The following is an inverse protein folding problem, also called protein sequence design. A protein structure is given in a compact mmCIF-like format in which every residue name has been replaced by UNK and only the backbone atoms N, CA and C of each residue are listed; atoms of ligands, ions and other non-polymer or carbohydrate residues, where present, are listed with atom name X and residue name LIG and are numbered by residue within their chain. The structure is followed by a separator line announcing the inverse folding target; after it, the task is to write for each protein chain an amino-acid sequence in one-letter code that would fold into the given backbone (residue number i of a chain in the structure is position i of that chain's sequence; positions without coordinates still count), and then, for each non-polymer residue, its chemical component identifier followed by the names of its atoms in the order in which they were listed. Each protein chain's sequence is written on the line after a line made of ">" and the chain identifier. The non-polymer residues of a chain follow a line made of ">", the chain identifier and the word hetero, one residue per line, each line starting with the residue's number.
data_IF_566263237511
#
_entry.id   IF_566263237511
#
_cell.length_a   1.000
_cell.length_b   1.000
_cell.length_c   1.000
_cell.angle_alpha   90.00
_cell.angle_beta   90.00
_cell.angle_gamma   90.00
#
_symmetry.space_group_name_H-M   'P 1'
#
loop_
_entity.id
_entity.type
_entity.pdbx_description
1 polymer ?
#
# COMPACT_ATOMS: atom_id res chain seq x y z
N UNK A 1 0.02 5.13 15.22
CA UNK A 1 0.89 5.05 15.81
C UNK A 1 2.31 4.55 14.68
N UNK A 2 3.42 5.11 14.79
CA UNK A 2 4.33 4.30 13.78
C UNK A 2 4.62 3.32 14.82
N UNK A 3 5.02 2.35 14.68
CA UNK A 3 5.81 1.18 15.03
C UNK A 3 6.17 1.67 16.08
N UNK A 4 6.02 0.62 17.42
CA UNK A 4 6.72 1.32 18.88
C UNK A 4 8.23 1.04 18.44
N UNK A 5 9.68 1.37 18.48
CA UNK A 5 10.81 0.60 18.93
C UNK A 5 11.14 -0.14 19.77
N UNK A 6 11.32 -1.57 19.31
CA UNK A 6 12.05 -2.17 20.24
C UNK A 6 13.41 -1.96 21.18
N UNK A 7 13.25 -2.20 22.42
CA UNK A 7 14.18 -2.04 22.95
C UNK A 7 14.14 -0.49 23.62
N UNK A 8 15.07 0.24 24.21
CA UNK A 8 15.15 1.66 24.91
C UNK A 8 14.73 2.80 23.88
N UNK A 9 13.79 3.83 24.71
CA UNK A 9 13.25 4.85 24.48
C UNK A 9 13.79 5.91 23.90
N UNK A 10 14.04 6.33 23.05
CA UNK A 10 14.90 7.08 22.51
C UNK A 10 15.08 8.80 23.93
N UNK A 11 13.85 8.89 24.39
CA UNK A 11 14.03 9.93 25.89
C UNK A 11 13.39 8.59 27.10
N UNK A 12 13.32 9.48 28.38
CA UNK A 12 13.56 9.14 29.75
C UNK A 12 11.80 8.31 29.43
N UNK A 13 10.54 8.86 29.03
CA UNK A 13 9.61 8.41 29.63
C UNK A 13 8.72 8.36 27.79
N UNK A 14 7.67 7.22 27.75
CA UNK A 14 7.24 7.61 26.72
C UNK A 14 6.52 8.86 25.91
N UNK A 15 6.04 8.98 27.32
CA UNK A 15 5.06 10.75 26.64
C UNK A 15 6.21 11.26 26.48
N UNK A 16 7.21 11.54 27.10
CA UNK A 16 8.51 12.51 26.37
C UNK A 16 8.89 12.18 25.16
N UNK A 17 9.28 11.06 24.84
CA UNK A 17 9.95 10.54 23.16
C UNK A 17 8.57 11.38 22.77
N UNK A 18 7.08 11.08 22.64
CA UNK A 18 6.06 11.56 22.16
C UNK A 18 6.43 13.40 21.86
N UNK A 19 6.06 14.17 22.68
CA UNK A 19 6.35 15.35 23.02
C UNK A 19 7.85 15.49 22.18
N UNK A 20 8.89 15.29 21.97
CA UNK A 20 9.59 15.44 21.53
C UNK A 20 9.78 15.44 19.82
N UNK A 21 9.48 14.04 19.27
CA UNK A 21 9.21 13.77 18.38
C UNK A 21 8.33 15.14 17.55
N UNK A 22 7.05 15.69 18.60
CA UNK A 22 5.86 16.24 17.86
C UNK A 22 6.62 17.49 17.78
N UNK A 23 7.67 18.24 19.04
CA UNK A 23 8.28 19.09 18.36
C UNK A 23 9.14 19.31 16.91
N UNK A 24 9.62 18.37 17.25
CA UNK A 24 10.60 17.87 15.95
C UNK A 24 10.36 17.64 14.58
N UNK A 25 8.90 17.36 14.38
CA UNK A 25 7.92 17.47 13.54
C UNK A 25 7.58 18.76 13.20
N UNK A 26 6.80 19.15 14.14
CA UNK A 26 6.77 20.84 13.60
C UNK A 26 8.17 21.83 13.50
N UNK A 27 9.16 21.69 13.89
CA UNK A 27 10.21 22.22 13.64
C UNK A 27 10.66 22.18 11.86
N UNK A 28 10.24 20.61 11.45
CA UNK A 28 10.72 20.31 10.35
C UNK A 28 9.58 20.89 9.62
N UNK A 29 8.71 20.91 9.36
CA UNK A 29 7.66 21.69 8.63
C UNK A 29 7.54 23.11 8.87
N UNK A 30 8.14 24.17 9.91
CA UNK A 30 8.80 25.39 9.65
C UNK A 30 9.52 25.42 9.42
N UNK A 31 10.52 25.07 8.89
CA UNK A 31 11.96 25.01 8.59
C UNK A 31 12.29 24.56 7.12
N UNK A 32 11.59 23.56 6.71
CA UNK A 32 11.85 22.30 5.51
C UNK A 32 13.24 21.69 5.77
N UNK A 33 14.32 21.81 6.80
CA UNK A 33 15.17 21.06 7.08
C UNK A 33 15.73 21.13 8.43
N UNK A 34 16.06 20.42 9.21
CA UNK A 34 16.48 20.29 10.59
C UNK A 34 18.11 19.12 10.65
N UNK A 35 19.12 19.97 11.51
CA UNK A 35 20.15 18.82 11.90
C UNK A 35 19.85 18.15 13.78
N UNK A 36 19.77 16.83 13.44
CA UNK A 36 19.61 15.84 14.87
C UNK A 36 20.42 14.80 14.98
N UNK A 37 20.44 13.83 15.50
CA UNK A 37 21.31 12.73 15.34
C UNK A 37 20.34 11.98 14.85
N UNK A 38 21.21 10.76 14.12
CA UNK A 38 20.71 10.10 13.09
C UNK A 38 20.14 8.98 13.79
N UNK A 39 19.64 8.78 15.22
CA UNK A 39 18.76 7.65 16.08
C UNK A 39 17.18 8.43 16.15
N UNK A 40 17.23 9.97 16.30
CA UNK A 40 16.16 10.48 16.20
C UNK A 40 15.44 10.97 15.14
N UNK A 41 16.03 11.28 13.90
CA UNK A 41 15.88 11.57 12.53
C UNK A 41 15.27 10.28 12.32
N UNK A 42 15.85 9.09 11.90
CA UNK A 42 14.91 7.59 12.06
C UNK A 42 14.02 7.20 12.66
N UNK A 43 13.70 7.84 14.18
CA UNK A 43 12.47 7.69 14.66
C UNK A 43 11.34 8.87 13.77
N UNK A 44 11.54 10.19 13.60
CA UNK A 44 10.59 10.86 13.20
C UNK A 44 10.43 10.81 11.76
N UNK A 45 10.94 10.33 11.12
CA UNK A 45 10.99 9.65 9.36
C UNK A 45 9.42 9.01 9.55
N UNK A 46 8.92 7.95 10.51
CA UNK A 46 7.76 7.51 10.15
C UNK A 46 6.14 8.10 10.47
N UNK A 47 6.80 9.64 11.66
CA UNK A 47 5.70 9.88 12.05
C UNK A 47 5.53 11.53 11.10
N UNK A 48 6.64 12.08 10.54
CA UNK A 48 6.39 13.01 9.54
C UNK A 48 5.97 12.39 8.37
N UNK A 49 6.44 11.65 7.65
CA UNK A 49 5.80 10.72 6.00
C UNK A 49 3.81 10.62 6.30
N UNK A 50 4.05 10.51 7.29
CA UNK A 50 2.34 10.03 7.72
C UNK A 50 1.38 11.16 7.82
N UNK A 51 1.93 12.49 8.65
CA UNK A 51 1.32 13.91 8.56
C UNK A 51 1.21 14.40 7.03
N UNK A 52 2.07 14.17 6.51
CA UNK A 52 2.40 14.92 5.10
C UNK A 52 1.24 14.22 4.41
N UNK A 53 0.92 12.75 4.47
CA UNK A 53 0.12 11.92 3.81
C UNK A 53 -1.12 12.29 3.96
N UNK A 54 -1.62 12.68 5.46
CA UNK A 54 -2.95 12.99 5.88
C UNK A 54 -3.16 14.74 5.60
N UNK A 55 -2.06 15.66 5.03
CA UNK A 55 -1.82 16.57 4.61
C UNK A 55 -2.30 16.51 2.96
N UNK A 56 -2.24 15.37 2.46
CA UNK A 56 -2.35 15.42 0.94
C UNK A 56 -3.76 15.22 0.68
N UNK A 57 -4.79 14.45 1.65
CA UNK A 57 -5.77 13.68 1.84
C UNK A 57 -6.75 14.73 1.74
N UNK A 58 -6.70 16.23 2.58
CA UNK A 58 -6.73 17.26 2.31
C UNK A 58 -8.58 17.27 3.51
N UNK A 59 -8.91 16.01 3.89
CA UNK A 59 -10.24 16.17 4.87
C UNK A 59 -10.31 16.74 6.29
N UNK A 60 -11.13 17.36 6.39
CA UNK A 60 -11.59 17.70 7.82
C UNK A 60 -10.89 16.60 9.13
N UNK A 61 -11.45 15.55 8.92
CA UNK A 61 -10.96 14.24 9.54
C UNK A 61 -9.76 14.35 9.67
N UNK A 62 -8.85 14.39 8.78
CA UNK A 62 -6.70 14.68 8.50
C UNK A 62 -6.62 15.78 9.78
N UNK A 63 -6.99 17.15 8.81
CA UNK A 63 -7.12 18.27 9.59
C UNK A 63 -7.01 18.06 10.98
N UNK A 64 -8.26 17.70 11.64
CA UNK A 64 -8.38 17.51 13.63
C UNK A 64 -7.07 16.10 13.77
N UNK A 65 -6.44 15.28 13.04
CA UNK A 65 -6.06 14.10 13.75
C UNK A 65 -4.29 14.59 13.66
N UNK A 66 -4.02 15.72 12.51
CA UNK A 66 -2.66 15.71 12.65
C UNK A 66 -2.91 17.33 13.89
N UNK A 67 -3.50 17.52 14.17
CA UNK A 67 -4.00 19.07 15.23
C UNK A 67 -3.99 17.94 16.74
N UNK A 68 -4.01 17.05 17.02
CA UNK A 68 -3.30 16.26 17.74
C UNK A 68 -2.15 16.23 18.61
N UNK A 69 -1.21 16.03 17.28
CA UNK A 69 0.09 15.76 17.40
C UNK A 69 1.07 17.29 17.51
N UNK A 70 0.64 17.94 16.21
CA UNK A 70 1.01 19.25 15.99
C UNK A 70 0.01 20.18 16.58
N UNK A 71 0.81 21.42 17.66
CA UNK A 71 -0.48 22.02 18.40
C UNK A 71 -0.36 23.75 17.63
N UNK A 72 0.91 23.89 16.77
CA UNK A 72 0.75 24.95 15.93
C UNK A 72 0.13 24.98 14.93
N UNK A 73 -1.01 25.73 15.15
CA UNK A 73 -1.57 26.40 14.05
C UNK A 73 -1.27 26.48 12.75
N UNK A 74 -0.02 27.61 12.45
CA UNK A 74 0.56 28.05 11.47
C UNK A 74 0.85 27.49 10.76
N UNK A 75 2.05 26.55 11.87
CA UNK A 75 2.53 25.20 10.87
C UNK A 75 1.77 23.80 10.15
N UNK A 76 0.40 23.97 10.81
CA UNK A 76 -0.94 23.08 10.21
C UNK A 76 -1.03 23.83 9.46
N UNK A 77 -1.03 25.35 9.13
CA UNK A 77 -1.74 25.54 7.72
C UNK A 77 -0.78 25.71 6.67
N UNK A 78 0.46 25.93 7.08
CA UNK A 78 1.44 25.78 5.57
C UNK A 78 1.77 23.88 5.54
N UNK A 79 1.54 23.24 6.00
CA UNK A 79 1.10 21.87 5.97
C UNK A 79 0.45 21.49 4.94
N UNK A 80 -1.20 21.66 5.20
CA UNK A 80 -1.69 21.83 4.47
C UNK A 80 -2.03 22.66 2.74
N UNK A 81 -1.13 23.71 3.15
CA UNK A 81 -1.50 24.73 1.27
C UNK A 81 0.03 24.22 1.16
N UNK A 82 0.94 24.80 2.00
CA UNK A 82 2.15 25.12 0.81
C UNK A 82 3.08 23.55 0.45
N UNK A 83 3.27 22.37 1.39
CA UNK A 83 4.02 21.67 1.46
C UNK A 83 3.26 20.34 1.25
N UNK A 84 1.40 20.13 1.18
CA UNK A 84 0.40 19.00 0.78
C UNK A 84 0.52 19.14 -0.91
N UNK A 85 0.56 20.41 -1.23
CA UNK A 85 0.71 21.11 -3.26
C UNK A 85 1.93 20.35 -3.31
N UNK A 86 2.99 20.32 -3.08
CA UNK A 86 4.26 20.26 -3.48
C UNK A 86 4.50 18.64 -3.10
N UNK A 87 4.02 18.16 -2.90
CA UNK A 87 4.64 16.28 -2.99
C UNK A 87 2.77 16.22 -3.24
N UNK A 88 1.96 16.68 -3.97
CA UNK A 88 0.90 15.83 -4.56
C UNK A 88 1.41 14.26 -5.13
N UNK A 89 2.39 14.72 -6.78
CA UNK A 89 2.89 13.44 -7.67
C UNK A 89 3.62 12.43 -6.87
N UNK A 90 3.91 13.06 -5.34
CA UNK A 90 5.17 11.71 -4.99
C UNK A 90 4.28 10.98 -4.00
N UNK A 91 4.29 9.26 -4.56
CA UNK A 91 4.04 8.53 -3.25
C UNK A 91 4.32 8.03 -2.45
N UNK A 92 5.19 8.52 -1.46
CA UNK A 92 5.71 8.01 -0.46
C UNK A 92 7.55 8.78 -0.52
N UNK A 93 7.76 8.34 0.99
CA UNK A 93 9.45 9.26 0.51
C UNK A 93 9.39 10.60 0.52
N UNK A 94 8.40 11.13 1.55
CA UNK A 94 8.58 12.83 1.26
C UNK A 94 9.85 13.73 2.15
N UNK A 95 10.55 12.62 3.35
CA UNK A 95 11.62 12.99 3.49
C UNK A 95 12.69 12.51 3.62
N UNK A 96 14.18 13.02 3.00
CA UNK A 96 15.40 12.59 3.36
C UNK A 96 16.64 12.76 4.31
N UNK A 97 16.83 11.73 4.82
CA UNK A 97 18.32 11.71 5.61
C UNK A 97 19.29 11.59 5.27
N UNK A 98 20.18 12.87 5.83
CA UNK A 98 21.78 12.36 5.32
C UNK A 98 22.65 12.66 6.08
N UNK A 99 23.49 11.44 6.27
CA UNK A 99 23.90 11.37 7.73
C UNK A 99 25.55 12.83 7.54
N UNK A 100 25.61 13.25 8.61
CA UNK A 100 27.18 13.95 8.38
C UNK A 100 28.40 14.12 9.92
N UNK A 101 29.26 14.53 9.94
CA UNK A 101 30.16 14.02 10.69
C UNK A 101 29.84 14.26 11.66
N UNK A 102 30.07 13.01 12.82
CA UNK A 102 29.87 13.16 14.41
C UNK A 102 30.04 14.13 15.22
N UNK A 103 29.03 14.20 16.20
CA UNK A 103 29.35 15.48 17.13
C UNK A 103 30.66 15.94 17.80
N UNK A 104 31.22 16.72 17.97
CA UNK A 104 32.42 17.32 18.24
C UNK A 104 31.67 16.74 20.16
N UNK A 105 32.74 15.99 21.07
CA UNK A 105 32.14 16.22 22.82
C UNK A 105 32.07 14.77 22.75
N UNK A 106 30.48 14.34 22.32
CA UNK A 106 29.99 12.90 22.52
C UNK A 106 30.02 12.01 21.49
N UNK A 107 30.75 11.98 20.42
CA UNK A 107 31.19 11.82 18.93
C UNK A 107 29.53 11.10 18.50
N UNK A 108 28.48 11.42 18.89
CA UNK A 108 26.69 11.37 18.67
C UNK A 108 27.04 11.53 17.12
N UNK A 109 26.54 10.51 16.49
CA UNK A 109 26.10 10.13 14.83
C UNK A 109 25.13 11.63 14.86
N UNK A 110 25.06 12.06 13.60
CA UNK A 110 24.46 13.29 13.46
C UNK A 110 23.81 13.02 12.00
N UNK A 111 22.84 13.59 11.66
CA UNK A 111 22.03 13.64 10.31
C UNK A 111 21.19 14.81 10.14
N UNK A 112 20.95 15.73 9.10
CA UNK A 112 20.30 16.18 8.12
C UNK A 112 19.06 15.49 8.15
N UNK A 113 17.55 15.96 8.57
CA UNK A 113 16.47 15.53 8.04
C UNK A 113 15.75 16.73 7.49
N UNK A 114 15.51 16.38 6.00
CA UNK A 114 15.03 17.39 4.93
C UNK A 114 13.57 16.89 4.33
N UNK A 115 12.77 17.54 3.93
CA UNK A 115 11.67 17.23 3.11
C UNK A 115 12.48 17.51 1.46
N UNK A 116 11.56 16.30 1.17
CA UNK A 116 12.38 16.01 -0.66
C UNK A 116 11.30 17.23 -1.48
N UNK A 117 11.87 18.89 -1.90
CA UNK A 117 11.10 19.78 -2.32
C UNK A 117 11.48 19.33 -3.91
N UNK A 118 12.15 18.17 -4.85
CA UNK A 118 12.77 17.82 -5.47
C UNK A 118 11.25 17.46 -6.51
N UNK A 119 10.81 17.88 -7.34
CA UNK A 119 9.57 17.19 -8.16
C UNK A 119 10.09 15.89 -8.83
N UNK A 120 9.30 14.81 -8.60
CA UNK A 120 9.20 13.24 -8.87
C UNK A 120 9.93 13.45 -10.65
N UNK A 121 11.06 12.98 -11.06
CA UNK A 121 11.55 12.73 -12.57
C UNK A 121 10.82 12.91 -13.40
N UNK A 122 10.38 13.39 -14.59
CA UNK A 122 9.65 13.66 -15.61
C UNK A 122 9.19 12.16 -16.28
N UNK A 123 9.89 11.20 -16.59
CA UNK A 123 9.68 9.97 -16.98
C UNK A 123 8.79 9.32 -16.47
N UNK A 124 8.45 9.67 -14.71
CA UNK A 124 8.16 8.53 -13.52
C UNK A 124 6.36 9.57 -13.85
N UNK A 125 6.34 10.54 -14.05
CA UNK A 125 5.31 11.17 -13.83
C UNK A 125 4.44 11.23 -15.09
N UNK A 126 5.10 10.96 -16.42
CA UNK A 126 4.67 10.73 -17.45
C UNK A 126 3.78 9.32 -17.56
N UNK A 127 4.67 8.03 -17.31
CA UNK A 127 4.15 7.19 -16.90
C UNK A 127 3.06 6.58 -16.06
N UNK A 128 2.89 7.76 -15.30
CA UNK A 128 2.03 7.18 -14.06
C UNK A 128 0.39 8.32 -15.01
N UNK A 129 0.51 9.51 -15.52
CA UNK A 129 -0.35 9.91 -16.30
C UNK A 129 -1.18 8.75 -17.39
N UNK A 130 0.05 7.78 -17.92
CA UNK A 130 -0.44 7.21 -19.06
C UNK A 130 -1.26 6.07 -17.96
N UNK A 131 -0.93 5.39 -16.61
CA UNK A 131 -1.35 4.37 -15.83
C UNK A 131 -2.54 4.57 -15.59
N UNK A 132 -2.84 6.40 -15.53
CA UNK A 132 -4.17 6.28 -14.70
C UNK A 132 -5.28 6.67 -15.84
N UNK A 133 -4.90 7.30 -17.29
CA UNK A 133 -5.47 6.88 -18.00
C UNK A 133 -6.02 5.96 -18.50
N UNK A 134 -5.13 5.07 -18.91
CA UNK A 134 -5.01 3.51 -18.96
C UNK A 134 -6.23 2.58 -17.59
N UNK A 135 -6.44 3.36 -16.39
CA UNK A 135 -6.90 2.91 -15.70
C UNK A 135 -8.63 3.05 -15.44
N UNK A 136 -8.59 4.92 -16.06
CA UNK A 136 -9.46 5.24 -16.39
C UNK A 136 -10.57 4.51 -17.33
N UNK A 137 -9.99 4.33 -18.64
CA UNK A 137 -10.93 3.98 -19.70
C UNK A 137 -10.97 2.58 -19.35
N UNK A 138 -10.26 2.11 -18.79
CA UNK A 138 -10.84 -0.02 -18.29
C UNK A 138 -12.03 0.60 -16.96
N UNK A 139 -12.20 1.54 -16.40
CA UNK A 139 -13.12 1.56 -15.23
C UNK A 139 -14.45 2.31 -16.52
N UNK A 140 -14.46 2.92 -17.10
CA UNK A 140 -15.22 3.53 -17.78
C UNK A 140 -16.23 2.61 -19.12
N UNK A 141 -15.25 1.33 -19.70
CA UNK A 141 -15.75 0.43 -19.88
C UNK A 141 -16.72 -0.79 -19.24
N UNK A 142 -15.90 -0.86 -17.62
CA UNK A 142 -16.63 -1.96 -16.88
C UNK A 142 -17.68 -0.41 -16.58
N UNK A 143 -18.11 0.03 -16.64
CA UNK A 143 -19.54 0.99 -15.97
C UNK A 143 -19.62 0.82 -17.46
N UNK A 144 -19.63 1.32 -18.82
CA UNK A 144 -20.51 0.91 -19.77
C UNK A 144 -20.89 -0.37 -19.96
N UNK A 145 -20.06 -1.52 -19.69
CA UNK A 145 -20.91 -3.21 -19.33
C UNK A 145 -21.77 -3.32 -18.32
N UNK A 146 -21.65 -2.76 -17.55
CA UNK A 146 -22.60 -2.49 -16.04
C UNK A 146 -23.64 -1.69 -16.79
N UNK A 147 -24.05 -0.96 -17.10
CA UNK A 147 -24.80 -0.29 -17.72
C UNK A 147 -25.81 -0.37 -19.06
N UNK A 148 -25.17 -1.57 -20.39
CA UNK A 148 -25.58 -2.13 -20.96
C UNK A 148 -26.13 -3.46 -20.10
N UNK A 149 -25.54 -4.07 -19.36
CA UNK A 149 -26.60 -5.11 -18.67
C UNK A 149 -27.78 -4.88 -17.50
N UNK A 150 -27.61 -3.78 -17.19
CA UNK A 150 -28.75 -3.58 -16.44
C UNK A 150 -30.08 -2.92 -17.16
N UNK A 151 -29.61 -2.33 -18.33
CA UNK A 151 -30.79 -2.05 -19.69
C UNK A 151 -31.35 -3.17 -20.58
N UNK A 152 -30.60 -4.54 -20.37
CA UNK A 152 -30.91 -5.41 -20.70
C UNK A 152 -32.09 -6.11 -19.90
N UNK A 153 -31.50 -5.86 -18.74
CA UNK A 153 -32.45 -7.06 -17.59
C UNK A 153 -34.10 -5.98 -17.34
N UNK A 154 -34.50 -4.89 -17.89
CA UNK A 154 -35.74 -3.74 -18.16
C UNK A 154 -36.29 -3.93 -19.12
N UNK A 155 -35.87 -5.18 -20.25
CA UNK A 155 -36.79 -5.09 -21.54
C UNK A 155 -37.46 -6.51 -21.78
N UNK A 156 -38.54 -7.40 -20.85
CA UNK A 156 -38.57 -8.24 -21.04
C UNK A 156 -40.02 -8.70 -20.77
N UNK A 157 -40.89 -8.91 -21.25
CA UNK A 157 -42.52 -9.12 -20.86
C UNK A 157 -42.57 -10.21 -19.56
N UNK A 158 -43.63 -9.95 -18.69
CA UNK A 158 -43.60 -11.16 -17.75
C UNK A 158 -45.37 -11.58 -18.51
N UNK A 159 -46.20 -13.01 -17.96
CA UNK A 159 -47.04 -14.33 -18.54
C UNK A 159 -46.88 -14.53 -20.28
N UNK A 160 -46.92 -15.61 -19.75
CA UNK A 160 -47.98 -16.86 -20.47
C UNK A 160 -47.66 -18.21 -19.92
N UNK A 161 -48.66 -19.37 -19.10
CA UNK A 161 -48.53 -20.19 -19.08
C UNK A 161 -47.24 -20.80 -17.97
N UNK A 162 -47.78 -21.23 -16.99
CA UNK A 162 -47.77 -22.60 -15.60
C UNK A 162 -48.72 -23.36 -16.36
N UNK A 163 -48.93 -24.49 -16.97
CA UNK A 163 -49.01 -25.34 -16.29
C UNK A 163 -48.34 -26.62 -17.09
N UNK A 164 -48.31 -27.71 -16.43
CA UNK A 164 -48.13 -29.23 -16.96
C UNK A 164 -46.28 -29.83 -16.75
N UNK A 165 -46.22 -30.29 -15.67
CA UNK A 165 -45.87 -31.42 -15.43
C UNK A 165 -45.65 -32.19 -14.19
N UNK A 166 -45.99 -32.31 -12.79
CA UNK A 166 -45.62 -32.86 -11.88
C UNK A 166 -46.93 -33.46 -11.46
N UNK A 167 -46.29 -35.14 -12.68
CA UNK A 167 -46.98 -36.15 -12.30
C UNK A 167 -46.38 -37.38 -13.30
N UNK A 168 -45.41 -37.77 -12.12
CA UNK A 168 -44.66 -39.36 -12.04
C UNK A 168 -43.17 -39.40 -10.83
N UNK A 169 -43.64 -39.57 -10.19
CA UNK A 169 -42.64 -40.12 -8.70
C UNK A 169 -42.79 -41.63 -9.08
N UNK A 170 -41.66 -42.56 -9.36
CA UNK A 170 -41.48 -43.84 -8.60
C UNK A 170 -40.92 -44.08 -9.21
N UNK A 171 -39.14 -44.73 -9.09
CA UNK A 171 -38.90 -45.52 -9.16
C UNK A 171 -37.21 -45.30 -9.21
N UNK A 172 -36.40 -45.34 -8.56
CA UNK A 172 -35.21 -45.16 -8.44
C UNK A 172 -34.07 -45.99 -8.94
N UNK A 173 -33.32 -45.89 -9.47
CA UNK A 173 -32.00 -46.72 -9.85
C UNK A 173 -31.50 -45.84 -10.99
N UNK A 174 -30.79 -44.61 -10.82
CA UNK A 174 -29.22 -44.28 -11.46
C UNK A 174 -28.98 -42.53 -10.92
N UNK A 175 -28.24 -42.66 -9.50
CA UNK A 175 -27.41 -41.66 -9.27
C UNK A 175 -25.84 -41.65 -9.40
N UNK A 176 -25.40 -42.64 -10.28
CA UNK A 176 -23.97 -43.26 -10.44
C UNK A 176 -23.37 -41.99 -11.54
N UNK A 177 -23.79 -40.76 -12.00
CA UNK A 177 -23.37 -40.24 -13.14
C UNK A 177 -22.63 -38.92 -12.32
N UNK A 178 -23.17 -38.27 -11.20
CA UNK A 178 -22.68 -37.09 -10.97
C UNK A 178 -21.58 -36.93 -9.97
N UNK A 179 -21.18 -38.10 -9.22
CA UNK A 179 -20.14 -37.83 -8.49
C UNK A 179 -18.79 -38.27 -9.41
N UNK A 180 -18.48 -38.69 -10.26
CA UNK A 180 -17.37 -38.73 -11.16
C UNK A 180 -16.63 -37.82 -11.17
N UNK A 181 -17.40 -36.39 -12.11
CA UNK A 181 -16.57 -35.60 -13.05
C UNK A 181 -16.54 -34.58 -11.93
N UNK A 182 -16.69 -34.65 -10.84
CA UNK A 182 -16.21 -33.90 -9.55
C UNK A 182 -14.87 -34.38 -8.63
N UNK A 183 -14.44 -35.71 -9.08
CA UNK A 183 -13.30 -36.37 -8.49
C UNK A 183 -12.35 -36.38 -9.46
N UNK A 184 -12.72 -36.73 -10.88
CA UNK A 184 -11.64 -36.56 -11.85
C UNK A 184 -10.96 -35.29 -12.14
N UNK A 185 -11.72 -33.85 -11.71
CA UNK A 185 -11.14 -32.32 -12.00
C UNK A 185 -10.46 -32.43 -10.87
N UNK A 186 -10.56 -32.73 -9.62
CA UNK A 186 -9.35 -32.91 -8.84
C UNK A 186 -8.33 -33.60 -8.42
N UNK A 187 -8.08 -35.07 -9.04
CA UNK A 187 -7.19 -35.37 -9.62
C UNK A 187 -5.97 -34.92 -10.71
N UNK A 188 -6.67 -34.25 -11.59
CA UNK A 188 -5.77 -33.35 -12.80
C UNK A 188 -5.26 -31.94 -11.98
N UNK A 189 -5.61 -31.42 -11.04
CA UNK A 189 -5.05 -30.23 -10.60
C UNK A 189 -4.16 -30.87 -9.86
N UNK A 190 -4.03 -31.96 -8.70
CA UNK A 190 -3.20 -32.01 -7.98
C UNK A 190 -1.81 -33.02 -9.09
N UNK A 191 -2.22 -33.20 -9.80
CA UNK A 191 -1.29 -34.31 -10.86
C UNK A 191 -0.16 -32.88 -11.36
N UNK A 192 -0.38 -31.78 -11.98
CA UNK A 192 -0.25 -30.50 -12.27
C UNK A 192 0.78 -29.65 -11.17
N UNK A 193 0.16 -29.75 -10.28
CA UNK A 193 1.05 -29.30 -9.02
C UNK A 193 1.92 -30.19 -8.41
N UNK A 194 1.95 -31.25 -8.59
CA UNK A 194 2.64 -32.68 -8.68
C UNK A 194 4.06 -32.40 -9.27
N UNK A 195 3.61 -32.30 -11.02
CA UNK A 195 4.65 -32.36 -12.23
C UNK A 195 5.51 -30.87 -12.03
N UNK A 196 4.76 -29.88 -11.37
CA UNK A 196 5.75 -28.38 -10.97
C UNK A 196 6.45 -28.54 -9.82
N UNK A 197 6.20 -28.94 -9.16
CA UNK A 197 7.32 -28.90 -7.82
C UNK A 197 7.85 -30.01 -8.16
N UNK A 198 8.62 -31.37 -9.02
CA UNK A 198 9.29 -32.04 -9.60
C UNK A 198 10.08 -31.29 -10.50
N UNK A 199 9.44 -30.20 -11.48
CA UNK A 199 10.16 -29.00 -12.17
C UNK A 199 11.17 -27.95 -11.63
N UNK A 200 10.91 -27.77 -10.18
CA UNK A 200 11.55 -27.09 -9.55
C UNK A 200 12.50 -27.96 -8.76
N UNK A 201 12.66 -29.18 -8.22
CA UNK A 201 13.25 -29.47 -7.31
C UNK A 201 14.44 -29.99 -8.36
N UNK A 202 14.05 -30.16 -9.76
CA UNK A 202 15.29 -31.11 -10.73
C UNK A 202 15.83 -29.34 -11.31
N UNK A 203 15.22 -28.66 -11.19
CA UNK A 203 16.40 -27.20 -11.59
C UNK A 203 16.89 -26.53 -10.59
N UNK A 204 16.72 -26.75 -9.29
CA UNK A 204 17.80 -26.60 -7.91
C UNK A 204 18.58 -27.30 -7.69
N UNK A 205 18.81 -28.78 -7.99
CA UNK A 205 19.91 -29.86 -8.05
C UNK A 205 20.60 -29.43 -9.36
N UNK A 206 19.76 -28.99 -10.88
CA UNK A 206 20.70 -29.01 -11.79
C UNK A 206 21.48 -27.45 -11.37
N UNK A 207 21.38 -26.42 -10.77
CA UNK A 207 22.49 -25.53 -10.18
C UNK A 207 23.32 -25.44 -8.95
N UNK A 208 22.90 -26.60 -8.43
CA UNK A 208 23.94 -26.89 -7.22
C UNK A 208 24.83 -27.89 -7.56
N UNK A 209 25.20 -28.34 -8.89
CA UNK A 209 25.91 -29.36 -9.89
C UNK A 209 26.74 -28.35 -10.61
N UNK A 210 26.05 -27.42 -11.16
CA UNK A 210 26.54 -26.53 -11.97
C UNK A 210 27.68 -25.46 -10.74
N UNK A 211 27.15 -25.20 -9.36
CA UNK A 211 28.01 -24.71 -8.36
C UNK A 211 29.37 -25.20 -8.01
N UNK A 212 29.54 -26.80 -8.36
CA UNK A 212 30.01 -27.69 -7.38
C UNK A 212 31.24 -27.58 -8.81
N UNK A 213 30.87 -27.35 -10.26
CA UNK A 213 32.47 -27.65 -10.85
C UNK A 213 33.59 -26.51 -11.37
N UNK A 214 32.43 -25.51 -10.73
CA UNK A 214 33.25 -23.99 -10.36
C UNK A 214 34.57 -23.69 -9.52
N UNK A 215 34.41 -24.79 -8.73
CA UNK A 215 35.93 -24.39 -7.31
C UNK A 215 37.02 -25.11 -7.23
#
# INVERSE_FOLDING_TARGET
>A
MPQPKKGPRLASSPAHERLMLANMATSLYAHGRITTTLPKAKRLRPLAERMITFAKRGDLASRRRVMRVIRDKSVVHKLFTEIAEQMEQREGGYTRITRIAPRKGDNAPQAIIELVTEPVSPKQATVREAEAAAKQAAKDEDNEMAEATEAAITGGMAEDATDQAVAANESGEDVAAADQSAVDLQKESKEAEAAEAQAEEDADVAEDVAKADEK
#
